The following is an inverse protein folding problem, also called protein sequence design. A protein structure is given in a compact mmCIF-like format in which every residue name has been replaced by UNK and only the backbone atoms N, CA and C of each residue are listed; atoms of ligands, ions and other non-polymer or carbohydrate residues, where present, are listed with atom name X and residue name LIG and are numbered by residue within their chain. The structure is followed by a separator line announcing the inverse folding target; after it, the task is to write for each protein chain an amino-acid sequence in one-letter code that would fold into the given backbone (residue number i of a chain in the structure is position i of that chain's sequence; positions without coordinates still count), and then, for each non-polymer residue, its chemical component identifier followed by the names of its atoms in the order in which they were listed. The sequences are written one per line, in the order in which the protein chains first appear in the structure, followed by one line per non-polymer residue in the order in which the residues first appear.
data_IF_264924475601
#
_entry.id   IF_264924475601
#
_cell.length_a   1.000
_cell.length_b   1.000
_cell.length_c   1.000
_cell.angle_alpha   90.00
_cell.angle_beta   90.00
_cell.angle_gamma   90.00
#
_symmetry.space_group_name_H-M   'P 1'
#
loop_
_entity.id
_entity.type
_entity.pdbx_description
1 polymer ?
#
# COMPACT_ATOMS: atom_id res chain seq x y z
N UNK A 1 -33.83 15.95 -14.30
CA UNK A 1 -32.96 16.87 -13.73
C UNK A 1 -31.66 16.90 -13.81
N UNK A 2 -31.08 17.66 -13.29
CA UNK A 2 -29.81 18.33 -14.05
C UNK A 2 -28.93 17.91 -12.72
N UNK A 3 -27.95 17.20 -12.44
CA UNK A 3 -26.65 17.01 -11.99
C UNK A 3 -25.44 17.72 -11.94
N UNK A 4 -26.20 18.89 -10.83
CA UNK A 4 -25.01 20.03 -10.46
C UNK A 4 -24.01 19.33 -9.87
N UNK A 5 -22.97 18.38 -10.39
CA UNK A 5 -21.52 18.80 -9.77
C UNK A 5 -20.74 19.44 -9.25
N UNK A 6 -21.09 19.82 -8.05
CA UNK A 6 -20.24 21.04 -7.19
C UNK A 6 -18.96 21.11 -7.35
N UNK A 7 -18.31 21.81 -7.91
CA UNK A 7 -16.71 22.13 -8.78
C UNK A 7 -15.92 21.70 -7.10
N UNK A 8 -15.20 20.53 -6.62
CA UNK A 8 -14.94 20.65 -4.92
C UNK A 8 -14.05 22.60 -4.94
N UNK A 9 -13.85 22.69 -3.92
CA UNK A 9 -13.41 23.64 -3.26
C UNK A 9 -11.65 23.61 -3.33
N UNK A 10 -10.84 22.12 -3.64
CA UNK A 10 -9.81 22.36 -4.30
C UNK A 10 -9.27 22.11 -6.03
N UNK A 11 -10.81 21.83 -6.60
CA UNK A 11 -10.95 22.58 -8.19
C UNK A 11 -10.76 23.95 -8.37
N UNK A 12 -11.57 24.31 -7.50
CA UNK A 12 -11.63 25.92 -7.38
C UNK A 12 -10.26 26.66 -7.36
N UNK A 13 -9.56 26.48 -6.70
CA UNK A 13 -8.20 26.33 -5.52
C UNK A 13 -6.93 26.52 -6.43
N UNK A 14 -7.01 25.06 -7.49
CA UNK A 14 -6.17 24.40 -8.60
C UNK A 14 -6.54 25.56 -9.57
N UNK A 15 -7.64 26.07 -10.13
CA UNK A 15 -8.04 26.89 -11.58
C UNK A 15 -7.49 28.02 -10.69
N UNK A 16 -7.21 29.27 -9.59
CA UNK A 16 -7.01 29.72 -9.47
C UNK A 16 -5.27 29.77 -9.72
N UNK A 17 -4.46 29.23 -9.22
CA UNK A 17 -3.41 28.84 -8.92
C UNK A 17 -2.96 28.85 -10.15
N UNK A 18 -3.63 28.01 -11.51
CA UNK A 18 -3.06 27.90 -12.79
C UNK A 18 -3.52 29.03 -13.80
N UNK A 19 -4.59 30.15 -12.94
CA UNK A 19 -4.68 31.25 -13.84
C UNK A 19 -3.63 32.38 -13.32
N UNK A 20 -3.08 32.28 -12.12
CA UNK A 20 -2.30 33.13 -11.39
C UNK A 20 -0.75 33.11 -12.29
N UNK A 21 -0.77 31.92 -12.72
CA UNK A 21 0.67 31.43 -13.29
C UNK A 21 0.43 31.64 -14.74
N UNK A 22 -0.87 32.09 -15.59
CA UNK A 22 -0.83 31.59 -16.79
C UNK A 22 -1.12 33.41 -17.37
N UNK A 23 -1.65 34.09 -16.19
CA UNK A 23 -1.30 35.71 -16.12
C UNK A 23 -0.37 36.36 -16.48
N UNK A 24 0.71 36.06 -16.35
CA UNK A 24 2.47 36.32 -16.02
C UNK A 24 2.03 37.30 -15.73
N UNK A 25 2.12 37.87 -14.81
CA UNK A 25 2.24 39.10 -13.69
C UNK A 25 3.51 38.79 -13.44
N UNK A 26 4.63 39.61 -14.49
CA UNK A 26 6.16 39.29 -14.38
C UNK A 26 6.21 40.26 -12.93
N UNK A 27 6.87 38.90 -11.78
CA UNK A 27 7.60 38.98 -10.69
C UNK A 27 8.39 39.76 -10.15
N UNK A 28 8.36 41.13 -10.47
CA UNK A 28 8.94 42.15 -9.93
C UNK A 28 8.74 42.82 -8.79
N UNK A 29 7.31 42.67 -8.93
CA UNK A 29 6.65 43.15 -6.96
C UNK A 29 7.02 41.94 -5.89
N UNK A 30 7.21 40.89 -6.25
CA UNK A 30 6.97 39.65 -5.57
C UNK A 30 8.51 39.43 -5.28
N UNK A 31 9.41 40.65 -5.21
CA UNK A 31 10.27 40.50 -4.24
C UNK A 31 10.45 40.63 -2.58
N UNK A 32 9.04 40.77 -2.01
CA UNK A 32 8.98 41.06 -0.62
C UNK A 32 8.47 39.95 0.30
N UNK A 33 8.91 38.61 -0.32
CA UNK A 33 8.67 37.35 -0.13
C UNK A 33 7.22 37.13 0.72
N UNK A 34 6.49 38.19 0.75
CA UNK A 34 5.24 38.09 1.29
C UNK A 34 3.85 37.14 0.49
N UNK A 35 4.21 37.32 -0.83
CA UNK A 35 3.88 36.32 -2.11
C UNK A 35 3.97 34.67 -2.43
N UNK A 36 5.21 34.62 -2.24
CA UNK A 36 5.93 33.47 -2.01
C UNK A 36 5.29 32.78 -0.43
N UNK A 37 5.39 33.23 0.63
CA UNK A 37 4.84 33.33 2.03
C UNK A 37 2.84 32.35 1.45
N UNK A 38 2.33 33.24 1.04
CA UNK A 38 1.17 33.15 1.30
C UNK A 38 0.77 32.37 0.05
N UNK A 39 1.19 31.86 -1.01
CA UNK A 39 1.20 30.78 -1.86
C UNK A 39 2.08 29.55 -1.15
N UNK A 40 2.63 29.82 -0.10
CA UNK A 40 3.81 28.27 0.37
C UNK A 40 2.29 28.08 1.87
N UNK A 41 1.66 29.24 2.49
CA UNK A 41 0.73 28.62 3.46
C UNK A 41 -0.55 28.36 2.70
N UNK A 42 -0.56 28.93 2.02
CA UNK A 42 -2.13 28.35 1.08
C UNK A 42 -2.02 26.81 0.22
N UNK A 43 -0.83 26.36 0.09
CA UNK A 43 -0.72 24.97 -0.13
C UNK A 43 -0.55 23.96 1.20
N UNK A 44 -0.17 24.74 1.89
CA UNK A 44 -0.30 23.96 3.05
C UNK A 44 -1.39 23.66 3.96
N UNK A 45 -2.30 24.55 3.83
CA UNK A 45 -3.72 24.44 4.22
C UNK A 45 -4.54 24.11 3.40
N UNK A 46 -4.60 23.37 2.40
CA UNK A 46 -5.07 22.62 1.06
C UNK A 46 -4.44 21.66 1.27
N UNK A 47 -3.29 20.92 2.23
CA UNK A 47 -2.71 19.72 1.96
C UNK A 47 -3.55 19.26 3.74
N UNK A 48 -3.52 20.14 4.36
CA UNK A 48 -4.20 19.64 5.72
C UNK A 48 -5.96 20.06 5.77
N UNK A 49 -6.30 20.44 4.33
CA UNK A 49 -7.58 20.51 4.79
C UNK A 49 -8.00 19.01 3.70
N UNK A 50 -7.11 18.65 2.70
CA UNK A 50 -7.10 17.60 2.01
C UNK A 50 -6.99 16.27 2.89
N UNK A 51 -6.09 15.98 3.69
CA UNK A 51 -5.63 15.42 5.22
C UNK A 51 -6.95 15.34 6.13
N UNK A 52 -7.40 16.49 6.62
CA UNK A 52 -8.98 16.22 7.28
C UNK A 52 -10.28 16.16 6.55
N UNK A 53 -10.10 15.89 5.20
CA UNK A 53 -11.53 15.25 4.58
C UNK A 53 -11.29 13.42 4.39
N UNK A 54 -9.99 13.19 4.19
CA UNK A 54 -9.54 11.57 4.19
C UNK A 54 -10.01 11.43 5.43
N UNK A 55 -9.55 12.07 6.48
CA UNK A 55 -9.81 11.09 8.10
C UNK A 55 -11.37 11.74 8.13
N UNK A 56 -12.10 12.44 7.52
CA UNK A 56 -13.61 12.24 7.76
C UNK A 56 -14.42 10.87 6.99
N UNK A 57 -13.34 11.31 5.53
CA UNK A 57 -14.07 9.49 4.59
C UNK A 57 -13.70 8.08 5.59
N UNK A 58 -12.53 8.32 6.24
CA UNK A 58 -12.10 6.87 6.56
C UNK A 58 -13.13 6.59 8.05
N UNK A 59 -13.30 7.57 9.39
CA UNK A 59 -14.34 7.91 9.80
C UNK A 59 -15.62 7.73 9.63
N UNK A 60 -16.18 8.24 8.25
CA UNK A 60 -17.76 8.09 7.89
C UNK A 60 -17.40 5.90 7.28
N UNK A 61 -16.71 5.65 7.07
CA UNK A 61 -16.71 4.43 6.51
C UNK A 61 -16.56 3.68 7.37
N UNK A 62 -15.64 3.98 8.81
CA UNK A 62 -15.65 3.13 10.18
C UNK A 62 -16.81 2.87 10.29
N UNK A 63 -17.73 4.30 10.71
CA UNK A 63 -19.25 4.28 11.32
C UNK A 63 -19.98 3.05 10.24
N UNK A 64 -19.89 3.14 9.17
CA UNK A 64 -20.70 2.52 8.00
C UNK A 64 -20.45 0.96 8.85
N UNK A 65 -19.28 0.51 8.36
CA UNK A 65 -18.64 -0.43 8.73
C UNK A 65 -19.42 -1.19 10.61
N UNK A 66 -19.03 -0.25 11.56
CA UNK A 66 -19.86 -0.63 13.09
C UNK A 66 -21.37 -0.64 12.83
N UNK A 67 -22.36 0.38 11.94
CA UNK A 67 -23.62 -0.22 11.58
C UNK A 67 -23.80 -1.25 10.88
N UNK A 68 -22.78 -1.66 9.92
CA UNK A 68 -23.09 -2.94 9.48
C UNK A 68 -22.68 -4.34 10.23
N UNK A 69 -21.83 -3.97 11.31
CA UNK A 69 -21.24 -5.36 12.29
C UNK A 69 -20.53 -6.00 11.49
N UNK A 70 -20.02 -5.58 10.45
CA UNK A 70 -19.43 -6.50 9.52
C UNK A 70 -17.87 -5.81 8.98
N UNK A 71 -16.77 -5.71 9.25
CA UNK A 71 -15.90 -5.38 8.36
C UNK A 71 -15.37 -5.74 7.16
N UNK A 72 -14.76 -5.11 6.58
CA UNK A 72 -13.87 -6.25 5.19
C UNK A 72 -12.51 -7.02 6.09
N UNK A 73 -11.78 -6.66 7.18
CA UNK A 73 -11.16 -7.13 7.39
C UNK A 73 -11.91 -8.83 8.10
N UNK A 74 -13.07 -8.65 8.80
CA UNK A 74 -14.34 -9.73 9.37
C UNK A 74 -14.29 -10.70 7.99
N UNK A 75 -14.54 -10.08 6.88
CA UNK A 75 -14.76 -11.23 5.64
C UNK A 75 -13.46 -11.71 5.31
N UNK A 76 -12.40 -10.98 5.44
CA UNK A 76 -11.23 -11.68 4.69
C UNK A 76 -10.70 -12.82 5.88
N UNK A 77 -10.78 -12.63 7.37
CA UNK A 77 -10.56 -13.70 8.24
C UNK A 77 -11.60 -15.09 7.79
N UNK A 78 -12.35 -14.39 7.96
CA UNK A 78 -13.81 -15.65 7.45
C UNK A 78 -13.07 -16.30 6.47
N UNK A 79 -12.81 -15.43 5.42
CA UNK A 79 -12.65 -16.85 3.91
C UNK A 79 -10.98 -16.92 3.77
N UNK A 80 -10.34 -16.50 4.86
CA UNK A 80 -8.88 -17.23 4.75
C UNK A 80 -8.45 -18.52 6.17
N UNK A 81 -9.64 -18.41 7.19
CA UNK A 81 -9.47 -19.34 7.57
C UNK A 81 -9.90 -20.93 7.46
N UNK A 82 -10.60 -20.91 6.24
CA UNK A 82 -11.20 -22.11 5.71
C UNK A 82 -9.92 -22.56 4.74
N UNK A 83 -9.54 -23.62 5.07
CA UNK A 83 -8.48 -24.57 4.05
C UNK A 83 -8.81 -24.66 2.56
N UNK A 84 -7.84 -24.11 1.80
CA UNK A 84 -8.33 -24.58 0.15
C UNK A 84 -6.85 -25.45 -0.19
N UNK A 85 -7.52 -26.15 -1.07
CA UNK A 85 -6.29 -26.95 -1.89
C UNK A 85 -5.32 -26.42 -2.81
N UNK A 86 -4.15 -26.50 -2.43
CA UNK A 86 -2.76 -25.98 -2.87
C UNK A 86 -2.26 -24.68 -2.17
N UNK A 87 -2.66 -24.53 -1.05
CA UNK A 87 -1.90 -23.40 -0.79
C UNK A 87 -0.77 -23.86 0.44
N UNK A 88 0.34 -23.36 0.63
CA UNK A 88 1.57 -23.61 1.01
C UNK A 88 2.12 -22.52 2.24
N UNK A 89 2.30 -23.33 3.07
CA UNK A 89 3.30 -22.44 3.98
C UNK A 89 4.03 -21.51 3.61
N UNK A 90 4.32 -20.36 4.37
CA UNK A 90 5.03 -19.35 4.00
C UNK A 90 5.72 -19.02 5.53
N UNK A 91 7.29 -18.98 5.31
CA UNK A 91 8.10 -18.55 6.53
C UNK A 91 9.48 -17.43 5.65
N UNK A 92 9.59 -16.70 6.83
CA UNK A 92 10.69 -15.37 6.69
C UNK A 92 12.04 -15.58 7.11
N UNK A 93 13.00 -15.44 6.19
CA UNK A 93 13.97 -15.24 6.66
C UNK A 93 14.74 -14.23 6.12
N UNK A 94 15.21 -12.88 7.64
CA UNK A 94 16.32 -12.09 7.29
C UNK A 94 17.97 -12.60 7.40
N UNK A 95 18.65 -11.97 6.17
CA UNK A 95 20.25 -11.67 6.90
C UNK A 95 20.72 -10.49 7.06
N UNK A 96 21.89 -10.22 7.50
CA UNK A 96 22.50 -9.80 8.21
C UNK A 96 22.98 -8.40 6.56
N UNK A 97 22.97 -8.83 5.53
CA UNK A 97 22.94 -8.27 4.66
C UNK A 97 21.69 -7.30 4.34
N UNK A 98 20.71 -7.72 4.41
CA UNK A 98 19.56 -6.70 4.43
C UNK A 98 18.17 -7.65 3.43
N UNK A 99 18.82 -8.64 3.22
CA UNK A 99 18.19 -9.64 2.30
C UNK A 99 16.99 -10.75 3.49
N UNK A 100 15.69 -10.27 3.49
CA UNK A 100 14.97 -10.61 3.50
C UNK A 100 14.45 -11.94 2.16
N UNK A 101 14.40 -13.58 2.47
CA UNK A 101 13.54 -14.62 1.62
C UNK A 101 12.20 -14.97 2.36
N UNK A 102 11.46 -15.01 1.42
CA UNK A 102 10.08 -15.96 1.63
C UNK A 102 10.10 -17.35 0.78
N UNK A 103 9.40 -18.35 1.91
CA UNK A 103 10.15 -19.62 2.22
C UNK A 103 8.95 -20.70 2.15
N UNK A 104 8.56 -21.84 1.48
CA UNK A 104 7.71 -22.38 1.74
C UNK A 104 7.94 -23.81 3.03
N UNK A 105 9.36 -23.66 3.06
CA UNK A 105 10.06 -24.35 4.18
C UNK A 105 10.20 -24.08 5.47
N UNK A 106 10.15 -24.25 6.98
CA UNK A 106 10.38 -23.69 7.74
C UNK A 106 12.27 -23.14 7.21
N UNK A 107 12.78 -22.01 7.96
CA UNK A 107 14.23 -21.87 8.07
C UNK A 107 14.94 -22.67 9.32
N UNK A 108 15.96 -23.22 8.39
CA UNK A 108 16.82 -23.80 9.28
C UNK A 108 18.54 -23.31 9.85
N UNK A 109 18.73 -22.48 8.92
CA UNK A 109 19.89 -21.98 8.87
C UNK A 109 20.19 -20.96 10.00
N UNK A 110 21.69 -20.54 10.64
CA UNK A 110 21.53 -20.01 11.87
C UNK A 110 22.90 -18.84 11.10
N UNK A 111 23.49 -19.00 10.28
CA UNK A 111 24.52 -18.07 9.74
C UNK A 111 24.55 -16.99 9.51
N UNK A 112 24.84 -15.20 9.66
CA UNK A 112 24.30 -14.64 9.24
C UNK A 112 22.66 -14.61 9.28
N UNK A 113 22.16 -14.94 10.23
CA UNK A 113 20.46 -14.64 10.34
C UNK A 113 20.65 -13.66 11.14
N UNK A 114 19.50 -12.72 10.74
CA UNK A 114 19.41 -11.97 11.98
C UNK A 114 18.08 -12.12 12.50
N UNK A 115 16.89 -12.37 12.05
CA UNK A 115 16.06 -12.72 12.35
C UNK A 115 15.39 -13.96 11.31
N UNK A 116 14.16 -15.30 11.76
CA UNK A 116 13.09 -15.86 11.12
C UNK A 116 11.83 -16.24 12.18
N UNK A 117 10.98 -16.42 10.86
CA UNK A 117 9.55 -16.98 11.55
C UNK A 117 9.63 -18.79 12.18
N UNK A 118 9.39 -18.44 13.01
CA UNK A 118 9.17 -19.77 14.01
C UNK A 118 7.76 -20.71 13.25
N UNK A 119 6.78 -19.82 12.70
CA UNK A 119 5.47 -20.13 12.58
C UNK A 119 5.10 -19.42 11.00
N UNK A 120 4.47 -20.42 10.16
CA UNK A 120 3.67 -20.05 9.09
C UNK A 120 2.82 -18.82 8.49
N UNK A 121 3.18 -18.03 8.10
CA UNK A 121 2.22 -16.81 8.17
C UNK A 121 1.24 -16.51 6.61
N UNK A 122 1.39 -17.67 5.53
CA UNK A 122 0.30 -17.56 4.69
C UNK A 122 -0.67 -17.41 4.69
N UNK A 123 -1.75 -17.42 5.60
CA UNK A 123 -2.86 -17.28 6.22
C UNK A 123 -3.02 -16.50 7.25
N UNK A 124 -1.97 -15.55 7.82
CA UNK A 124 -2.18 -14.71 8.73
C UNK A 124 -2.69 -13.26 8.42
N UNK A 125 -3.75 -13.23 8.71
CA UNK A 125 -4.18 -11.51 8.52
C UNK A 125 -3.95 -10.51 9.62
N UNK A 126 -2.50 -9.80 9.20
CA UNK A 126 -2.09 -9.01 9.95
C UNK A 126 -3.12 -7.54 10.24
N UNK A 127 -3.55 -7.27 11.79
CA UNK A 127 -4.44 -6.40 11.99
C UNK A 127 -3.51 -4.80 11.95
N UNK A 128 -2.62 -4.86 12.45
CA UNK A 128 -1.79 -3.78 12.45
C UNK A 128 -0.53 -3.94 11.98
N UNK A 129 0.46 -2.54 12.18
CA UNK A 129 1.61 -2.88 11.60
C UNK A 129 2.75 -3.68 12.63
N UNK A 130 2.39 -3.07 14.29
CA UNK A 130 2.95 -3.76 15.02
C UNK A 130 2.75 -5.72 15.05
N UNK A 131 1.62 -6.27 14.53
CA UNK A 131 1.57 -7.57 14.33
C UNK A 131 2.69 -8.37 13.52
N UNK A 132 3.45 -7.16 12.34
CA UNK A 132 4.10 -7.88 11.47
C UNK A 132 5.58 -8.48 12.25
N UNK A 133 6.10 -9.74 11.44
CA UNK A 133 6.93 -10.58 12.77
C UNK A 133 8.45 -9.91 12.49
N UNK A 134 8.46 -9.24 11.45
CA UNK A 134 10.10 -8.55 11.03
C UNK A 134 9.60 -7.11 11.69
N UNK A 135 8.72 -6.74 11.96
CA UNK A 135 8.03 -5.08 12.23
C UNK A 135 9.81 -4.56 13.10
N UNK A 136 10.53 -5.16 13.51
CA UNK A 136 11.77 -4.28 14.66
C UNK A 136 12.93 -4.29 13.49
N UNK A 137 12.89 -4.72 12.01
CA UNK A 137 14.00 -4.97 11.37
C UNK A 137 13.28 -4.19 9.98
N UNK A 138 12.17 -3.71 9.52
CA UNK A 138 11.82 -2.87 8.55
C UNK A 138 12.63 -1.69 7.97
N UNK A 139 13.52 -0.88 8.71
CA UNK A 139 15.03 -0.33 8.34
C UNK A 139 15.83 -0.78 8.10
N UNK A 140 15.92 -1.99 8.38
CA UNK A 140 17.39 -3.52 7.36
C UNK A 140 17.13 -3.66 6.53
N UNK A 141 15.61 -3.97 5.77
CA UNK A 141 15.68 -4.38 5.16
C UNK A 141 15.55 -3.57 3.60
N UNK A 142 16.24 -4.28 2.55
CA UNK A 142 16.96 -3.41 1.21
C UNK A 142 16.44 -4.71 0.12
N UNK A 143 16.42 -5.76 0.16
CA UNK A 143 15.71 -6.50 -0.90
C UNK A 143 15.24 -7.93 -0.65
N UNK A 144 14.10 -7.80 -1.20
CA UNK A 144 13.05 -9.48 -0.74
C UNK A 144 12.80 -10.46 -1.82
N UNK A 145 13.53 -11.37 -1.76
CA UNK A 145 13.54 -12.52 -2.49
C UNK A 145 12.84 -13.62 -2.12
N UNK A 146 11.64 -14.06 -3.19
CA UNK A 146 10.85 -14.95 -2.97
C UNK A 146 11.49 -16.29 -3.55
N UNK A 147 12.09 -16.77 -2.70
CA UNK A 147 13.00 -18.24 -2.76
C UNK A 147 12.22 -19.26 -3.18
N UNK A 148 10.76 -19.61 -3.39
CA UNK A 148 10.32 -20.58 -3.26
C UNK A 148 9.35 -20.23 -4.31
N UNK A 149 8.60 -21.09 -4.97
CA UNK A 149 6.48 -20.91 -5.25
C UNK A 149 6.49 -20.80 -4.22
N UNK A 150 5.67 -19.62 -3.72
CA UNK A 150 4.54 -19.79 -2.30
C UNK A 150 3.24 -19.55 -3.23
N UNK A 151 1.89 -20.09 -2.41
CA UNK A 151 0.45 -19.82 -2.37
C UNK A 151 0.11 -19.71 -1.61
N UNK A 152 0.00 -17.68 -0.90
CA UNK A 152 -0.70 -17.85 0.21
C UNK A 152 -2.04 -17.60 0.20
N UNK A 153 -2.91 -17.30 0.78
CA UNK A 153 -4.13 -16.71 0.87
C UNK A 153 -4.29 -15.34 1.51
N UNK A 154 -3.21 -15.06 2.19
CA UNK A 154 -3.28 -13.41 2.08
C UNK A 154 -2.16 -12.64 1.97
N UNK A 155 -1.77 -11.41 0.94
CA UNK A 155 -0.32 -10.78 1.64
C UNK A 155 -0.68 -9.58 2.54
N UNK A 156 -1.44 -9.09 3.10
CA UNK A 156 -1.84 -8.09 3.66
C UNK A 156 -0.25 -7.76 4.32
N UNK A 157 -0.30 -6.38 4.29
CA UNK A 157 1.26 -5.62 4.72
C UNK A 157 2.67 -6.13 5.08
N UNK A 158 2.39 -7.11 4.10
CA UNK A 158 3.59 -8.58 3.43
C UNK A 158 4.72 -7.44 3.82
N UNK A 159 4.77 -6.54 3.33
CA UNK A 159 6.14 -5.33 2.51
C UNK A 159 5.75 -3.78 3.52
N UNK A 160 4.74 -3.95 4.21
CA UNK A 160 4.55 -2.69 5.02
C UNK A 160 5.62 -1.66 5.19
N UNK A 161 6.21 -0.71 5.47
CA UNK A 161 6.79 -0.26 5.90
C UNK A 161 8.32 -0.22 5.67
N UNK A 162 8.43 -0.77 4.27
CA UNK A 162 9.89 -1.35 4.13
C UNK A 162 10.60 -0.35 3.09
N UNK A 163 10.97 1.12 4.11
CA UNK A 163 11.13 2.44 3.14
C UNK A 163 12.54 2.58 2.41
N UNK A 164 13.47 1.25 2.85
CA UNK A 164 14.59 0.46 2.06
C UNK A 164 14.89 -0.60 1.17
N UNK A 165 13.47 -0.74 0.67
CA UNK A 165 12.97 -1.51 -0.02
C UNK A 165 13.28 -1.21 -1.11
N UNK A 166 14.25 -1.68 -2.34
CA UNK A 166 14.31 -1.05 -3.35
C UNK A 166 14.26 -2.45 -4.48
N UNK A 167 14.14 -3.58 -4.19
CA UNK A 167 14.52 -5.06 -4.89
C UNK A 167 13.28 -5.83 -4.58
N UNK A 168 12.60 -6.42 -5.21
CA UNK A 168 12.22 -7.99 -4.73
C UNK A 168 12.10 -8.51 -6.14
N UNK A 169 12.92 -9.76 -5.83
CA UNK A 169 13.81 -10.40 -7.06
C UNK A 169 12.68 -11.76 -6.96
N UNK A 170 12.30 -12.58 -8.26
CA UNK A 170 11.72 -13.60 -8.50
C UNK A 170 10.21 -13.41 -7.99
N UNK A 171 9.56 -12.17 -7.77
CA UNK A 171 8.03 -12.04 -7.50
C UNK A 171 7.13 -13.24 -8.06
N UNK A 172 7.79 -13.35 -9.18
CA UNK A 172 6.93 -14.24 -10.24
C UNK A 172 6.65 -15.66 -9.34
N UNK A 173 7.14 -15.86 -8.54
CA UNK A 173 7.27 -16.97 -7.33
C UNK A 173 6.10 -16.91 -6.42
N UNK A 174 5.53 -15.71 -6.42
CA UNK A 174 4.59 -15.57 -5.48
C UNK A 174 3.17 -15.83 -6.24
N UNK A 175 2.99 -16.80 -6.19
CA UNK A 175 1.41 -17.08 -6.74
C UNK A 175 0.18 -16.10 -5.85
N UNK A 176 -0.88 -15.12 -6.58
CA UNK A 176 -1.59 -14.88 -5.87
C UNK A 176 -3.29 -15.36 -6.02
N UNK A 177 -2.92 -16.57 -6.58
CA UNK A 177 -4.85 -17.10 -7.60
C UNK A 177 -5.82 -17.32 -5.95
N UNK A 178 -4.72 -17.48 -5.21
CA UNK A 178 -5.54 -18.13 -3.92
C UNK A 178 -6.01 -16.61 -3.05
N UNK A 179 -5.22 -15.81 -3.16
CA UNK A 179 -5.24 -14.05 -2.27
C UNK A 179 -6.67 -13.71 -2.31
N UNK A 180 -6.85 -13.83 -1.16
CA UNK A 180 -8.23 -12.34 -0.47
C UNK A 180 -7.91 -10.81 -0.30
N UNK A 181 -6.80 -11.18 -0.06
CA UNK A 181 -5.97 -9.21 0.94
C UNK A 181 -4.76 -9.49 0.01
N UNK A 182 -4.64 -7.92 -0.35
CA UNK A 182 -3.20 -7.14 -0.53
C UNK A 182 -3.41 -6.40 0.02
N UNK A 183 -4.26 -5.72 0.92
CA UNK A 183 -4.57 -4.63 1.89
C UNK A 183 -3.49 -4.42 2.37
N UNK A 184 -2.61 -2.82 2.00
CA UNK A 184 -1.25 -2.54 2.55
C UNK A 184 0.06 -2.89 1.90
N UNK A 185 -0.14 -4.02 0.85
CA UNK A 185 0.90 -5.00 0.73
C UNK A 185 2.46 -3.98 0.51
N UNK A 186 2.35 -3.13 -0.25
CA UNK A 186 3.94 -2.74 -0.26
C UNK A 186 3.50 -0.69 0.61
N UNK A 187 2.40 -0.13 0.74
CA UNK A 187 2.47 0.66 1.61
C UNK A 187 3.55 1.23 2.77
N UNK A 188 4.19 2.38 2.16
CA UNK A 188 5.43 3.12 2.89
C UNK A 188 6.56 2.31 1.79
N UNK A 189 6.80 1.46 1.12
CA UNK A 189 7.75 1.47 0.49
C UNK A 189 8.40 2.50 -0.48
N UNK A 190 8.93 3.59 -0.06
CA UNK A 190 9.36 4.84 -0.41
C UNK A 190 10.44 4.53 -0.97
N UNK A 191 11.52 4.04 -1.27
CA UNK A 191 12.12 3.84 -1.75
C UNK A 191 12.13 2.70 -2.87
N UNK A 192 11.21 1.69 -3.22
CA UNK A 192 10.42 1.05 -4.13
C UNK A 192 10.35 1.19 -5.91
N UNK A 193 11.48 1.50 -6.44
CA UNK A 193 10.83 2.59 -7.60
C UNK A 193 10.23 1.33 -9.10
N UNK A 194 9.98 -0.08 -9.11
CA UNK A 194 9.61 -1.06 -9.52
C UNK A 194 9.05 -2.36 -8.69
N UNK A 195 8.25 -3.01 -9.31
CA UNK A 195 7.75 -3.78 -9.28
C UNK A 195 6.56 -4.64 -10.08
N UNK A 196 7.12 -5.89 -10.48
CA UNK A 196 6.31 -6.04 -11.40
C UNK A 196 5.03 -7.00 -10.78
N UNK A 197 3.78 -6.95 -11.03
CA UNK A 197 3.05 -6.95 -10.33
C UNK A 197 2.00 -7.69 -11.91
N UNK A 198 2.60 -7.82 -13.13
CA UNK A 198 1.47 -8.08 -14.21
C UNK A 198 0.92 -9.80 -13.99
N UNK A 199 1.91 -10.44 -13.25
CA UNK A 199 1.71 -11.97 -13.01
C UNK A 199 0.52 -12.19 -11.80
N UNK A 200 -0.02 -11.15 -10.86
CA UNK A 200 -0.78 -11.17 -9.95
C UNK A 200 -1.92 -11.50 -10.44
N UNK A 201 -2.49 -12.59 -9.88
CA UNK A 201 -3.94 -13.08 -10.35
C UNK A 201 -4.99 -13.03 -8.86
N UNK A 202 -6.06 -11.54 -9.25
CA UNK A 202 -6.53 -10.83 -8.63
C UNK A 202 -8.13 -11.23 -8.46
N UNK A 203 -8.91 -12.15 -9.11
CA UNK A 203 -9.95 -12.95 -9.35
C UNK A 203 -10.52 -12.61 -7.55
N UNK A 204 -9.65 -13.49 -6.59
CA UNK A 204 -10.58 -13.78 -5.64
C UNK A 204 -10.09 -12.71 -4.39
N UNK A 205 -9.36 -11.73 -5.00
CA UNK A 205 -9.03 -10.41 -4.12
C UNK A 205 -10.25 -9.53 -3.75
N UNK A 206 -10.74 -9.43 -2.60
CA UNK A 206 -11.81 -8.44 -2.09
C UNK A 206 -11.50 -7.35 -1.47
N UNK A 207 -10.12 -6.91 -1.01
CA UNK A 207 -9.59 -5.93 -0.51
C UNK A 207 -8.08 -5.79 -0.90
N UNK A 208 -7.84 -3.86 -1.54
CA UNK A 208 -7.09 -3.57 -2.04
C UNK A 208 -6.20 -2.15 -1.74
N UNK A 209 -7.07 -2.29 -0.30
CA UNK A 209 -7.03 -0.86 0.49
C UNK A 209 -5.43 -0.30 0.68
N UNK A 210 -5.18 0.78 0.61
CA UNK A 210 -3.75 0.88 0.34
C UNK A 210 -2.88 0.24 0.10
N UNK A 211 -2.79 -0.52 -1.03
CA UNK A 211 -1.64 -1.21 -1.28
C UNK A 211 -0.44 -0.64 -1.74
N UNK A 212 -0.65 0.32 -2.53
CA UNK A 212 0.43 1.39 -2.88
C UNK A 212 0.62 2.22 -2.36
N UNK A 213 0.37 2.97 -1.23
CA UNK A 213 -0.22 4.47 -0.30
C UNK A 213 1.60 3.89 0.04
N UNK A 214 2.19 5.40 -0.49
CA UNK A 214 3.42 5.95 0.33
C UNK A 214 4.28 5.66 -0.48
N UNK A 215 3.93 5.12 -1.79
CA UNK A 215 4.73 4.02 -2.88
C UNK A 215 5.52 5.29 -3.65
N UNK A 216 6.47 6.88 -3.16
CA UNK A 216 6.27 7.93 -4.10
C UNK A 216 7.69 7.74 -5.08
N UNK A 217 8.39 6.44 -5.06
CA UNK A 217 9.07 6.34 -6.15
C UNK A 217 8.57 5.45 -7.60
N UNK A 218 7.44 5.05 -7.18
CA UNK A 218 7.07 3.90 -8.27
C UNK A 218 6.61 4.62 -9.32
N UNK A 219 7.52 4.47 -10.67
CA UNK A 219 6.91 5.20 -11.95
C UNK A 219 5.82 4.20 -12.33
N UNK A 220 5.80 2.96 -12.41
CA UNK A 220 4.35 2.18 -13.44
C UNK A 220 4.18 0.94 -12.79
N UNK A 221 3.04 0.87 -12.95
CA UNK A 221 2.41 -0.29 -12.59
C UNK A 221 1.48 -0.99 -13.55
N UNK A 222 2.04 -2.33 -14.03
CA UNK A 222 1.20 -3.03 -15.11
C UNK A 222 0.01 -3.85 -13.97
N UNK A 223 -1.26 -3.04 -14.16
CA UNK A 223 -2.08 -3.88 -13.59
C UNK A 223 -3.52 -3.81 -14.12
N UNK A 224 -3.18 -3.57 -15.98
CA UNK A 224 -4.07 -3.79 -17.20
C UNK A 224 -4.76 -4.99 -16.91
N UNK A 225 -4.03 -6.39 -16.26
CA UNK A 225 -4.41 -7.46 -16.44
C UNK A 225 -5.17 -7.97 -14.88
N UNK A 226 -5.69 -6.92 -13.56
CA UNK A 226 -5.99 -7.28 -12.50
C UNK A 226 -7.66 -7.73 -12.78
N UNK A 227 -8.35 -8.70 -12.41
CA UNK A 227 -10.07 -8.56 -12.09
C UNK A 227 -10.35 -8.21 -10.69
N UNK A 228 -11.06 -6.73 -10.75
CA UNK A 228 -11.66 -6.23 -9.76
C UNK A 228 -12.87 -6.74 -9.24
N UNK A 229 -13.46 -7.39 -9.66
CA UNK A 229 -14.88 -7.61 -9.99
C UNK A 229 -15.29 -8.15 -8.55
N UNK A 230 -14.52 -8.74 -7.71
CA UNK A 230 -14.87 -8.75 -6.04
C UNK A 230 -14.44 -7.73 -5.18
N UNK A 231 -13.29 -6.93 -5.67
CA UNK A 231 -12.95 -5.99 -4.71
C UNK A 231 -14.54 -5.11 -4.18
N UNK A 232 -13.80 -5.24 -2.78
CA UNK A 232 -14.77 -4.47 -1.78
C UNK A 232 -14.11 -3.11 -1.22
N UNK A 233 -13.15 -3.38 -1.78
CA UNK A 233 -11.98 -1.99 -0.92
C UNK A 233 -11.16 -1.78 -1.98
N UNK A 234 -10.55 -0.04 -2.57
CA UNK A 234 -9.47 0.13 -2.81
C UNK A 234 -9.18 0.73 -2.21
N UNK A 235 -9.30 2.30 -1.27
CA UNK A 235 -9.19 3.04 -0.97
C UNK A 235 -7.74 3.21 -0.30
N UNK A 236 -7.47 4.64 -0.83
CA UNK A 236 -6.31 4.94 -0.37
C UNK A 236 -5.02 4.14 -1.34
N UNK A 237 -5.17 3.63 -2.69
CA UNK A 237 -4.66 2.12 -3.04
C UNK A 237 -3.62 2.97 -3.82
N UNK A 238 -3.52 4.01 -4.63
CA UNK A 238 -3.04 4.89 -5.21
C UNK A 238 -1.95 6.30 -4.25
N UNK A 239 -2.70 6.66 -2.47
CA UNK A 239 -2.74 7.51 -2.08
C UNK A 239 -0.90 8.21 -2.11
N UNK A 240 -0.62 9.42 -2.48
CA UNK A 240 0.92 9.72 -2.42
C UNK A 240 1.60 8.83 -2.86
N UNK A 241 1.17 8.77 -4.37
CA UNK A 241 2.55 7.57 -5.22
C UNK A 241 2.72 9.47 -6.15
N UNK A 242 3.49 9.49 -6.54
CA UNK A 242 4.10 10.79 -7.31
C UNK A 242 4.05 10.48 -8.39
#
# INVERSE_FOLDING_TARGET
MKNNKGITLIALVITIIVMLILVGVTVSAAINGKLFDTAKKAAKDTEKAKQEELDYMEDAKNKIDEILGVTTDDKVEEIISKPVEGETEVYAILFSDGTMELRKEKPTETENVVFKTDESFSNKLFKSQEEIPWISYVDSIKEVKIADEIVPRTTARWFQGLKNLTTISNIENLKTDKVVSMALMFSGCTSLEEVDVSKFKTQEVIDMCAMFQNCSKIKSLAVNNWNTSKVIDMSYMFNKCS
#
